data_IF_242976722314
#
_entry.id   IF_242976722314
#
_cell.length_a   1.000
_cell.length_b   1.000
_cell.length_c   1.000
_cell.angle_alpha   90.00
_cell.angle_beta   90.00
_cell.angle_gamma   90.00
#
_symmetry.space_group_name_H-M   'P 1'
#
loop_
_entity.id
_entity.type
_entity.pdbx_description
1 polymer ?
#
# COMPACT_ATOMS: atom_id res chain seq x y z
N UNK A 1 -1.88 16.58 5.61
CA UNK A 1 -3.29 16.44 5.73
C UNK A 1 -3.80 15.96 4.02
N UNK A 2 -3.45 15.48 3.10
CA UNK A 2 -3.82 15.07 1.71
C UNK A 2 -3.31 13.41 1.78
N UNK A 3 -2.33 13.46 2.38
CA UNK A 3 -2.11 11.93 2.40
C UNK A 3 -3.04 11.19 3.65
N UNK A 4 -3.13 11.58 4.38
CA UNK A 4 -4.19 10.94 5.39
C UNK A 4 -5.38 10.94 5.11
N UNK A 5 -5.65 11.70 4.13
CA UNK A 5 -7.45 11.83 3.50
C UNK A 5 -7.15 10.78 2.02
N UNK A 6 -6.31 10.59 1.35
CA UNK A 6 -6.06 9.00 0.16
C UNK A 6 -5.68 7.78 1.38
N UNK A 7 -5.11 7.76 2.11
CA UNK A 7 -5.56 6.42 2.93
C UNK A 7 -6.79 6.29 3.50
N UNK A 8 -7.42 7.53 3.99
CA UNK A 8 -8.98 7.22 4.81
C UNK A 8 -10.08 6.74 4.08
N UNK A 9 -10.19 7.59 2.84
CA UNK A 9 -10.52 7.22 1.70
C UNK A 9 -10.40 5.89 0.85
N UNK A 10 -9.45 5.39 0.98
CA UNK A 10 -8.87 3.52 0.56
C UNK A 10 -9.70 2.75 1.41
N UNK A 11 -9.37 3.44 3.14
CA UNK A 11 -9.82 2.40 3.59
C UNK A 11 -11.70 2.50 3.29
N UNK A 12 -12.44 3.66 3.35
CA UNK A 12 -13.89 3.36 2.82
C UNK A 12 -14.28 2.71 1.88
N UNK A 13 -13.63 2.40 0.99
CA UNK A 13 -13.67 1.95 -0.35
C UNK A 13 -13.87 0.50 0.27
N UNK A 14 -12.54 -0.25 0.65
CA UNK A 14 -12.46 -1.31 1.55
C UNK A 14 -13.58 -1.63 2.04
N UNK A 15 -14.31 -0.68 2.98
CA UNK A 15 -15.23 -1.31 3.84
C UNK A 15 -16.70 -1.39 3.08
N UNK A 16 -17.00 0.03 2.16
CA UNK A 16 -17.75 -0.78 1.02
C UNK A 16 -17.89 -2.02 -0.27
N UNK A 17 -16.96 -2.33 -0.45
CA UNK A 17 -16.62 -3.38 -1.20
C UNK A 17 -17.11 -4.75 -0.22
N UNK A 18 -16.08 -4.46 1.13
CA UNK A 18 -16.74 -6.09 2.55
C UNK A 18 -17.74 -5.52 2.10
N UNK A 19 -18.84 -5.04 2.73
CA UNK A 19 -20.06 -4.81 2.53
C UNK A 19 -20.89 -5.55 1.53
N UNK A 20 -20.43 -4.79 0.56
CA UNK A 20 -21.58 -5.18 -0.62
C UNK A 20 -21.36 -7.18 -1.33
N UNK A 21 -20.18 -7.61 -0.77
CA UNK A 21 -19.71 -8.79 -1.11
C UNK A 21 -20.03 -9.96 0.27
N UNK A 22 -20.16 -9.34 1.46
CA UNK A 22 -21.02 -9.80 1.91
C UNK A 22 -22.30 -10.29 2.15
N UNK A 23 -22.76 -9.27 1.51
CA UNK A 23 -24.64 -9.25 0.82
C UNK A 23 -24.82 -10.37 -0.16
N UNK A 24 -23.55 -10.72 -0.89
CA UNK A 24 -24.14 -11.23 -1.81
C UNK A 24 -23.26 -12.77 -1.60
N UNK A 25 -22.72 -12.65 -0.54
CA UNK A 25 -22.64 -14.09 0.26
C UNK A 25 -23.68 -14.79 1.13
N UNK A 26 -24.33 -13.61 1.42
CA UNK A 26 -25.47 -13.96 2.44
C UNK A 26 -26.70 -14.86 1.05
N UNK A 27 -27.12 -14.01 -0.19
CA UNK A 27 -27.55 -14.54 -1.31
C UNK A 27 -26.96 -15.71 -1.92
N UNK A 28 -26.02 -16.18 -2.14
CA UNK A 28 -25.72 -16.90 -1.96
C UNK A 28 -26.03 -18.23 -1.60
N UNK A 29 -25.73 -18.16 -0.09
CA UNK A 29 -26.16 -19.02 0.94
C UNK A 29 -27.47 -19.26 0.72
N UNK A 30 -28.30 -18.40 1.10
CA UNK A 30 -29.82 -18.39 1.10
C UNK A 30 -30.44 -19.09 -0.13
N UNK A 31 -30.00 -18.48 -1.26
CA UNK A 31 -30.74 -18.37 -2.79
C UNK A 31 -30.17 -19.86 -3.52
N UNK A 32 -28.53 -19.85 -3.84
CA UNK A 32 -28.62 -20.49 -5.04
C UNK A 32 -28.35 -22.21 -3.99
N UNK A 33 -28.24 -22.07 -2.91
CA UNK A 33 -28.11 -23.79 -2.75
C UNK A 33 -29.57 -24.76 -3.18
N UNK A 34 -29.50 -26.32 -3.61
CA UNK A 34 -30.13 -27.07 -4.09
C UNK A 34 -31.14 -27.11 -2.77
N UNK A 35 -32.49 -26.99 -2.80
CA UNK A 35 -33.67 -27.42 -1.90
C UNK A 35 -33.31 -28.65 -1.11
N UNK A 36 -32.85 -28.89 -0.03
CA UNK A 36 -32.31 -30.28 1.12
C UNK A 36 -30.93 -29.93 1.24
N UNK A 37 -30.30 -29.16 1.02
CA UNK A 37 -29.30 -29.19 1.43
C UNK A 37 -28.89 -27.99 3.11
N UNK A 38 -28.64 -29.29 4.01
CA UNK A 38 -28.58 -29.05 5.70
C UNK A 38 -27.32 -27.84 5.68
N UNK A 39 -26.29 -28.23 5.09
CA UNK A 39 -25.22 -27.74 5.08
C UNK A 39 -24.79 -26.60 4.58
N UNK A 40 -25.10 -25.36 4.84
CA UNK A 40 -24.62 -23.71 3.51
C UNK A 40 -23.58 -22.95 5.02
N UNK A 41 -23.13 -21.98 4.33
CA UNK A 41 -22.66 -21.35 5.17
C UNK A 41 -23.61 -20.58 6.60
N UNK A 42 -24.49 -19.94 6.14
CA UNK A 42 -25.66 -19.94 7.25
C UNK A 42 -26.26 -20.60 7.74
N UNK A 43 -26.58 -21.84 7.61
CA UNK A 43 -27.10 -23.07 8.38
C UNK A 43 -26.53 -23.98 8.99
N UNK A 44 -25.20 -23.85 9.13
CA UNK A 44 -23.94 -24.52 9.88
C UNK A 44 -24.19 -24.73 11.66
N UNK A 45 -24.33 -25.76 11.89
CA UNK A 45 -24.73 -25.83 13.17
C UNK A 45 -23.59 -25.13 14.23
N UNK A 46 -22.31 -25.45 13.59
CA UNK A 46 -21.38 -24.78 14.49
C UNK A 46 -21.24 -23.60 14.82
N UNK A 47 -21.90 -22.64 14.11
CA UNK A 47 -21.43 -21.15 13.96
C UNK A 47 -22.87 -20.35 14.32
N UNK A 48 -23.80 -21.38 14.68
CA UNK A 48 -25.59 -21.28 15.44
C UNK A 48 -26.06 -19.32 14.74
N UNK A 49 -26.36 -19.81 13.45
CA UNK A 49 -26.73 -18.12 12.81
C UNK A 49 -28.23 -18.05 13.54
N UNK A 50 -28.96 -19.48 13.62
CA UNK A 50 -30.04 -19.02 14.00
C UNK A 50 -30.60 -18.59 15.27
N UNK A 51 -31.45 -17.68 15.23
CA UNK A 51 -31.92 -16.47 16.00
C UNK A 51 -31.05 -14.98 16.38
N UNK A 52 -29.76 -15.12 15.27
CA UNK A 52 -28.97 -13.77 14.96
C UNK A 52 -29.95 -12.90 14.78
N UNK A 53 -29.89 -11.40 15.28
CA UNK A 53 -30.49 -10.39 14.24
C UNK A 53 -29.58 -10.43 12.97
N UNK A 54 -30.81 -9.67 12.04
CA UNK A 54 -30.29 -9.37 10.90
C UNK A 54 -28.65 -8.72 10.49
N UNK A 55 -28.51 -7.80 12.06
CA UNK A 55 -27.43 -6.60 11.69
C UNK A 55 -26.27 -7.88 12.49
N UNK A 56 -26.20 -8.94 13.80
CA UNK A 56 -25.11 -9.66 13.46
C UNK A 56 -24.74 -10.98 12.74
N UNK A 57 -25.60 -11.09 11.62
CA UNK A 57 -25.39 -11.93 10.46
C UNK A 57 -24.96 -11.15 9.40
N UNK A 58 -24.92 -9.64 9.28
CA UNK A 58 -24.53 -9.22 8.79
C UNK A 58 -22.73 -8.72 8.73
N UNK A 59 -22.39 -8.88 10.25
CA UNK A 59 -21.21 -8.45 10.94
C UNK A 59 -20.49 -9.61 10.77
N UNK A 60 -20.82 -11.04 10.46
CA UNK A 60 -19.96 -11.85 11.02
C UNK A 60 -19.75 -12.43 9.38
N UNK A 61 -21.03 -12.05 8.51
CA UNK A 61 -20.60 -12.08 6.79
C UNK A 61 -19.41 -11.14 6.44
N UNK A 62 -19.72 -9.81 7.25
CA UNK A 62 -18.50 -8.67 6.40
C UNK A 62 -16.92 -9.62 7.29
N UNK A 63 -16.95 -10.01 8.19
CA UNK A 63 -15.63 -10.69 8.92
C UNK A 63 -15.28 -11.49 8.04
N UNK A 64 -16.00 -12.93 7.90
CA UNK A 64 -15.36 -13.46 6.69
C UNK A 64 -14.84 -12.69 5.54
N UNK A 65 -15.50 -12.14 5.15
CA UNK A 65 -15.07 -11.72 3.90
C UNK A 65 -14.01 -10.63 3.88
N UNK A 66 -13.91 -9.93 5.13
CA UNK A 66 -12.65 -8.89 5.39
C UNK A 66 -11.54 -9.73 5.78
N UNK A 67 -11.59 -11.01 6.44
CA UNK A 67 -10.41 -11.90 6.16
C UNK A 67 -9.81 -12.52 5.26
N UNK A 68 -10.94 -12.76 4.56
CA UNK A 68 -10.63 -13.72 3.16
C UNK A 68 -9.74 -12.37 2.11
N UNK A 69 -10.62 -11.40 1.84
CA UNK A 69 -10.06 -10.06 1.37
C UNK A 69 -8.49 -9.73 1.63
N UNK A 70 -8.56 -9.77 2.78
CA UNK A 70 -6.82 -9.59 3.48
C UNK A 70 -6.09 -10.71 3.75
N UNK A 71 -6.51 -11.69 3.14
CA UNK A 71 -5.35 -13.12 2.93
C UNK A 71 -5.16 -13.49 4.22
N UNK A 72 -5.60 -12.70 5.40
CA UNK A 72 -5.64 -13.28 7.13
C UNK A 72 -6.38 -14.65 7.22
N UNK A 73 -7.67 -15.23 6.47
CA UNK A 73 -7.99 -16.39 6.47
C UNK A 73 -8.30 -17.10 7.59
N UNK A 74 -8.60 -16.78 9.17
CA UNK A 74 -8.28 -17.30 10.03
C UNK A 74 -9.35 -19.15 10.22
N UNK A 75 -9.75 -19.39 9.36
CA UNK A 75 -10.22 -20.50 9.08
C UNK A 75 -11.40 -20.92 10.50
N UNK A 76 -12.30 -19.70 10.72
CA UNK A 76 -13.02 -20.29 11.84
C UNK A 76 -14.39 -20.26 11.31
N UNK A 77 -14.51 -19.65 9.95
CA UNK A 77 -15.80 -19.80 9.43
C UNK A 77 -15.24 -20.09 7.49
N UNK A 78 -15.88 -20.44 6.89
CA UNK A 78 -15.28 -21.49 5.97
C UNK A 78 -16.85 -21.89 4.93
N UNK A 79 -16.85 -22.22 3.30
CA UNK A 79 -17.78 -22.17 2.73
C UNK A 79 -18.10 -23.59 2.66
N UNK A 80 -19.21 -24.17 2.93
CA UNK A 80 -19.85 -25.21 3.01
C UNK A 80 -20.50 -26.05 1.18
N UNK A 81 -21.12 -25.30 0.95
CA UNK A 81 -21.27 -25.55 -0.25
C UNK A 81 -21.09 -25.72 -1.48
N UNK A 82 -20.82 -26.21 -2.72
CA UNK A 82 -19.78 -26.26 -3.68
C UNK A 82 -20.63 -24.31 -4.79
N UNK A 83 -21.80 -23.69 -4.87
CA UNK A 83 -21.99 -22.80 -4.75
C UNK A 83 -20.93 -21.52 -3.88
N UNK A 84 -21.24 -21.59 -2.70
CA UNK A 84 -20.31 -20.76 -2.34
C UNK A 84 -18.98 -20.58 -2.36
N UNK A 85 -18.33 -22.27 -2.25
CA UNK A 85 -16.80 -22.11 -2.81
C UNK A 85 -16.55 -21.59 -4.02
N UNK A 86 -17.20 -21.61 -5.07
CA UNK A 86 -17.32 -20.94 -6.31
C UNK A 86 -16.89 -19.49 -6.36
N UNK A 87 -18.45 -19.18 -5.43
CA UNK A 87 -18.16 -17.57 -5.05
C UNK A 87 -16.81 -16.90 -4.28
N UNK A 88 -16.71 -17.78 -3.40
CA UNK A 88 -15.36 -16.97 -2.66
C UNK A 88 -13.87 -17.24 -3.20
N UNK A 89 -13.87 -18.08 -4.22
CA UNK A 89 -12.81 -18.08 -5.25
C UNK A 89 -12.41 -16.64 -6.05
N UNK A 90 -14.10 -16.49 -6.73
CA UNK A 90 -14.11 -15.34 -7.42
C UNK A 90 -13.35 -14.14 -6.28
N UNK A 91 -14.27 -14.37 -4.52
CA UNK A 91 -13.70 -13.12 -4.04
C UNK A 91 -12.45 -13.35 -3.81
N UNK A 92 -11.60 -14.42 -3.81
CA UNK A 92 -10.29 -14.28 -3.53
C UNK A 92 -9.42 -13.51 -4.64
N UNK A 93 -9.79 -14.01 -5.89
CA UNK A 93 -8.91 -13.49 -7.16
C UNK A 93 -9.25 -11.63 -6.54
N UNK A 94 -10.59 -11.09 -6.74
CA UNK A 94 -10.64 -10.09 -6.75
C UNK A 94 -9.90 -9.33 -5.33
N UNK A 95 -9.76 -10.21 -4.05
CA UNK A 95 -8.98 -9.67 -2.94
C UNK A 95 -7.37 -9.34 -3.62
N UNK A 96 -7.13 -10.01 -3.98
CA UNK A 96 -5.55 -10.47 -4.40
C UNK A 96 -5.24 -8.89 -5.12
N UNK A 97 -6.04 -8.74 -6.41
CA UNK A 97 -6.13 -7.74 -7.18
C UNK A 97 -6.04 -6.46 -6.51
N UNK A 98 -7.19 -6.51 -5.44
CA UNK A 98 -7.66 -5.28 -4.76
C UNK A 98 -6.76 -4.54 -3.71
N UNK A 99 -6.18 -5.75 -3.12
CA UNK A 99 -5.37 -5.50 -2.03
C UNK A 99 -3.94 -5.14 -2.82
N UNK A 100 -3.31 -5.72 -3.80
CA UNK A 100 -2.12 -4.85 -4.44
C UNK A 100 -2.44 -3.40 -4.76
N UNK A 101 -3.63 -3.61 -4.98
CA UNK A 101 -3.89 -1.87 -5.60
C UNK A 101 -4.09 -0.90 -4.05
N UNK A 102 -4.14 -1.41 -3.14
CA UNK A 102 -4.13 -0.72 -1.81
C UNK A 102 -2.81 -0.44 -1.62
N UNK A 103 -1.94 -1.53 -1.77
CA UNK A 103 -0.56 -1.83 -1.52
C UNK A 103 0.12 -0.48 -1.88
N UNK A 104 -0.02 -0.76 -3.36
CA UNK A 104 0.70 0.28 -4.40
C UNK A 104 0.32 1.71 -3.83
N UNK A 105 -0.62 2.36 -3.78
CA UNK A 105 -1.17 3.20 -3.30
C UNK A 105 -0.45 4.00 -1.93
N UNK A 106 -0.64 2.91 -1.08
CA UNK A 106 0.49 3.05 0.10
C UNK A 106 1.80 3.53 -0.21
N UNK A 107 2.19 2.74 -0.62
CA UNK A 107 3.72 2.94 -1.25
C UNK A 107 4.31 4.37 -1.49
N UNK A 108 3.26 4.75 -2.69
CA UNK A 108 3.23 6.32 -3.09
C UNK A 108 3.04 7.29 -2.40
N UNK A 109 2.34 6.77 -1.38
CA UNK A 109 2.02 8.03 -0.37
C UNK A 109 3.55 8.08 0.65
N UNK A 110 4.01 7.11 1.18
CA UNK A 110 5.01 6.70 1.47
C UNK A 110 6.64 7.52 1.33
N UNK A 111 6.70 7.21 -0.72
CA UNK A 111 7.64 7.30 -1.33
C UNK A 111 7.63 9.31 -1.31
N UNK A 112 6.67 9.52 -1.38
CA UNK A 112 6.00 10.89 -1.66
C UNK A 112 6.25 11.65 -0.52
N UNK A 113 5.72 11.27 0.99
CA UNK A 113 6.28 11.89 2.00
C UNK A 113 7.95 11.55 2.30
N UNK A 114 8.81 10.60 2.27
CA UNK A 114 9.77 10.94 2.09
C UNK A 114 10.69 11.71 1.08
N UNK A 115 10.06 11.73 -0.03
CA UNK A 115 10.67 13.17 -1.11
C UNK A 115 10.48 14.82 -0.83
N UNK A 116 9.04 15.15 0.18
CA UNK A 116 9.15 15.97 1.50
C UNK A 116 9.71 15.95 2.06
N UNK A 117 10.06 15.36 2.91
CA UNK A 117 11.10 15.88 4.01
C UNK A 117 12.64 16.24 3.70
N UNK A 118 12.50 15.76 2.84
CA UNK A 118 14.03 15.60 2.36
C UNK A 118 15.09 14.86 3.06
N UNK A 119 14.53 13.37 2.97
CA UNK A 119 15.10 12.10 2.91
C UNK A 119 15.03 11.53 2.03
N UNK A 120 15.49 12.57 0.96
CA UNK A 120 15.80 11.98 -0.68
C UNK A 120 17.21 10.75 0.08
N UNK A 121 17.30 9.58 -0.72
CA UNK A 121 18.20 8.76 0.01
C UNK A 121 19.66 9.32 -0.78
N UNK A 122 19.76 10.33 -0.48
CA UNK A 122 21.27 11.22 -1.01
C UNK A 122 22.50 9.94 -0.88
N UNK A 123 22.55 8.97 -0.05
CA UNK A 123 23.24 7.63 -0.59
C UNK A 123 22.96 7.16 -2.12
N UNK A 124 21.83 6.70 -2.41
CA UNK A 124 21.52 6.36 -3.44
C UNK A 124 21.98 7.46 -4.87
N UNK A 125 22.01 8.74 -4.89
CA UNK A 125 21.87 9.50 -6.24
C UNK A 125 23.45 9.52 -6.15
N UNK A 126 24.78 9.10 -4.73
CA UNK A 126 25.91 9.07 -4.69
C UNK A 126 26.69 7.72 -5.22
N UNK A 127 25.94 6.73 -5.35
CA UNK A 127 26.34 5.31 -5.85
C UNK A 127 26.12 5.76 -7.11
N UNK A 128 25.09 6.43 -7.51
CA UNK A 128 24.61 6.47 -9.02
C UNK A 128 25.10 7.51 -9.40
N UNK A 129 25.80 8.31 -9.26
CA UNK A 129 27.06 9.94 -9.45
C UNK A 129 28.27 8.31 -9.44
N UNK A 130 28.49 7.75 -8.61
CA UNK A 130 29.81 6.78 -8.40
C UNK A 130 29.73 6.04 -9.99
N UNK A 131 29.19 4.88 -9.78
CA UNK A 131 28.54 4.13 -11.06
C UNK A 131 28.47 5.09 -12.60
N UNK A 132 28.15 6.51 -12.85
CA UNK A 132 28.32 6.63 -13.78
C UNK A 132 29.95 7.21 -14.17
N UNK A 133 30.87 7.67 -13.41
CA UNK A 133 31.68 7.83 -12.90
C UNK A 133 32.80 6.59 -13.35
N UNK A 134 32.66 5.20 -13.29
CA UNK A 134 33.01 4.52 -13.45
C UNK A 134 32.93 3.82 -15.06
N UNK A 135 31.61 4.29 -15.56
CA UNK A 135 31.75 4.12 -17.29
C UNK A 135 32.18 5.55 -17.71
N UNK A 136 32.04 6.48 -17.35
CA UNK A 136 33.61 7.19 -18.02
C UNK A 136 35.05 6.74 -17.70
N UNK A 137 35.04 6.08 -16.97
CA UNK A 137 36.69 5.18 -16.83
C UNK A 137 36.86 4.52 -17.45
N UNK A 138 35.89 4.02 -18.46
CA UNK A 138 36.35 2.52 -19.65
C UNK A 138 35.89 1.79 -18.75
N UNK A 139 34.38 1.76 -17.81
CA UNK A 139 34.82 0.58 -16.94
C UNK A 139 35.02 0.04 -16.02
N UNK A 140 36.78 1.10 -15.68
CA UNK A 140 37.22 1.05 -14.87
C UNK A 140 37.11 0.75 -13.77
N UNK A 141 36.99 -0.08 -12.26
CA UNK A 141 36.84 0.37 -11.10
C UNK A 141 37.58 1.67 -10.71
N UNK A 142 36.70 2.33 -9.95
CA UNK A 142 37.24 3.66 -9.15
C UNK A 142 38.42 2.60 -8.04
N UNK A 143 39.88 3.74 -7.72
CA UNK A 143 40.06 3.71 -6.83
C UNK A 143 39.52 3.92 -5.40
N UNK A 144 39.58 2.40 -4.51
CA UNK A 144 38.65 2.35 -3.56
C UNK A 144 39.00 3.38 -2.19
N UNK A 145 40.18 4.30 -2.15
CA UNK A 145 40.55 4.81 -1.26
C UNK A 145 39.67 6.28 -1.50
N UNK A 146 40.32 7.25 -3.39
CA UNK A 146 39.70 7.88 -3.78
C UNK A 146 37.44 7.50 -3.38
N UNK A 147 37.06 6.62 -3.36
CA UNK A 147 36.17 6.24 -3.28
C UNK A 147 35.35 6.52 -2.00
N UNK A 148 36.01 6.25 -1.02
CA UNK A 148 35.72 6.17 0.39
C UNK A 148 36.28 7.60 1.34
N UNK A 149 36.98 8.31 0.54
CA UNK A 149 37.18 9.25 1.08
C UNK A 149 36.30 10.80 0.12
N UNK A 150 35.59 9.88 -1.17
CA UNK A 150 34.17 10.63 -1.35
C UNK A 150 32.99 10.88 -0.69
N UNK A 151 32.53 9.51 -0.55
CA UNK A 151 31.53 8.87 0.75
C UNK A 151 31.88 9.78 2.23
N UNK A 152 33.11 9.65 2.43
CA UNK A 152 33.10 10.68 3.83
C UNK A 152 33.12 11.62 3.64
N UNK A 153 33.57 12.71 2.84
CA UNK A 153 33.13 13.73 2.48
C UNK A 153 31.61 14.33 2.23
N UNK A 154 31.05 13.48 1.61
CA UNK A 154 29.52 14.08 1.37
C UNK A 154 28.56 13.61 2.39
N UNK A 155 29.17 12.21 3.43
CA UNK A 155 28.21 12.07 4.39
C UNK A 155 28.87 13.03 5.66
N UNK A 156 29.78 14.22 5.58
CA UNK A 156 30.28 15.16 6.70
C UNK A 156 29.27 16.27 5.93
N UNK A 157 29.16 16.50 5.09
CA UNK A 157 28.71 17.56 3.71
C UNK A 157 27.24 17.85 4.05
N UNK A 158 26.64 16.78 4.07
CA UNK A 158 24.82 16.69 3.52
C UNK A 158 24.53 17.11 5.18
N UNK A 159 25.31 16.93 6.31
CA UNK A 159 24.32 17.41 7.28
C UNK A 159 24.71 19.06 8.02
N UNK A 160 25.75 19.34 7.30
CA UNK A 160 26.37 20.87 7.70
C UNK A 160 25.62 21.09 6.66
N UNK A 161 25.18 21.32 5.28
CA UNK A 161 25.10 22.16 3.96
C UNK A 161 23.78 21.66 3.93
N UNK A 162 22.49 22.40 4.65
CA UNK A 162 21.17 22.24 4.05
C UNK A 162 21.05 22.79 2.78
N UNK A 163 21.77 24.31 2.43
CA UNK A 163 21.83 25.06 1.33
C UNK A 163 22.38 24.85 0.04
N UNK A 164 22.78 23.61 0.34
CA UNK A 164 23.92 23.25 -1.14
C UNK A 164 23.01 22.23 -2.11
N UNK A 165 21.78 22.49 -1.76
CA UNK A 165 20.67 21.98 -2.83
C UNK A 165 20.20 22.99 -3.90
N UNK A 166 20.30 24.18 -3.24
CA UNK A 166 20.10 25.22 -4.17
C UNK A 166 21.01 25.45 -5.06
N UNK A 167 21.02 24.95 -6.24
CA UNK A 167 22.05 25.50 -7.49
C UNK A 167 21.98 27.28 -7.47
N UNK A 168 22.99 28.02 -8.06
CA UNK A 168 23.10 29.08 -8.31
C UNK A 168 22.05 29.64 -9.91
N UNK A 169 21.96 28.28 -10.59
CA UNK A 169 20.77 28.47 -11.74
C UNK A 169 19.14 27.94 -11.34
N UNK A 170 19.37 27.84 -9.97
CA UNK A 170 17.80 27.31 -9.89
C UNK A 170 16.51 28.75 -10.31
N UNK A 171 15.63 27.57 -11.06
CA UNK A 171 14.71 28.82 -11.74
C UNK A 171 13.48 29.63 -10.50
N UNK A 172 13.60 29.63 -9.68
CA UNK A 172 12.51 29.32 -8.75
C UNK A 172 13.73 30.90 -7.81
N UNK A 173 15.09 30.91 -7.44
CA UNK A 173 15.61 31.70 -7.20
C UNK A 173 15.93 32.76 -7.89
N UNK A 174 16.10 32.45 -9.44
CA UNK A 174 16.20 33.73 -10.25
C UNK A 174 14.64 34.34 -10.88
N UNK A 175 14.04 33.76 -10.21
CA UNK A 175 12.55 34.43 -9.93
C UNK A 175 12.15 35.12 -8.98
N UNK A 176 13.38 35.45 -8.02
CA UNK A 176 12.94 36.07 -6.79
C UNK A 176 13.35 37.61 -6.99
N UNK A 177 12.63 38.72 -6.52
CA UNK A 177 12.74 40.08 -6.71
C UNK A 177 14.20 40.26 -5.73
N UNK A 178 15.23 41.16 -6.46
CA UNK A 178 16.29 41.14 -5.67
C UNK A 178 17.02 41.53 -4.78
N UNK A 179 16.02 42.15 -4.08
CA UNK A 179 15.85 42.78 -2.56
C UNK A 179 15.31 41.23 -1.33
N UNK A 180 14.83 40.38 -1.71
CA UNK A 180 14.61 38.72 -1.33
C UNK A 180 15.50 37.92 -1.38
N UNK A 181 16.48 37.90 -2.66
CA UNK A 181 17.37 36.65 -3.17
C UNK A 181 18.53 37.20 -2.25
N UNK A 182 19.13 38.47 -1.74
CA UNK A 182 19.81 38.85 -0.60
C UNK A 182 19.25 38.31 0.94
N UNK A 183 18.09 37.81 1.47
CA UNK A 183 17.67 37.77 2.62
C UNK A 183 17.80 36.38 2.88
N UNK A 184 17.51 35.73 1.95
CA UNK A 184 17.87 34.02 1.33
C UNK A 184 18.92 33.51 0.91
#
# INVERSE_FOLDING_TARGET
>A
MLYIYKIFRLLLIDLIITYFLAILLYIVSSQLNPAGTTNTFLNNMNWSFNGLTVYETVVRCMYFIMTTLTTVGYGDFYPFSNAERIYIIFVQLIGVSFYSYIMGNFIEVISSYEKKVGIVDKGSELENWLTYLTRFNANRPLDKELVDDIEDHFKYFWPEYKLSTLSPTDPYLNSLPKYTRYDV
#
